data_IF_558882251828
#
_entry.id   IF_558882251828
#
_cell.length_a   1.000
_cell.length_b   1.000
_cell.length_c   1.000
_cell.angle_alpha   90.00
_cell.angle_beta   90.00
_cell.angle_gamma   90.00
#
_symmetry.space_group_name_H-M   'P 1'
#
loop_
_entity.id
_entity.type
_entity.pdbx_description
1 polymer ?
#
# COMPACT_ATOMS: atom_id res chain seq x y z
N UNK A 1 -0.04 -9.21 16.14
CA UNK A 1 -0.95 -10.08 15.07
C UNK A 1 -0.29 -11.31 14.37
N UNK A 2 -0.94 -11.90 14.31
CA UNK A 2 -0.44 -13.68 13.62
C UNK A 2 0.59 -13.32 12.26
N UNK A 3 1.45 -13.64 12.34
CA UNK A 3 2.43 -13.53 11.06
C UNK A 3 2.03 -14.08 9.62
N UNK A 4 1.10 -15.56 9.98
CA UNK A 4 0.19 -15.43 8.68
C UNK A 4 -0.79 -14.56 8.04
N UNK A 5 -1.57 -14.09 9.41
CA UNK A 5 -1.55 -12.71 8.37
C UNK A 5 -1.37 -11.68 7.88
N UNK A 6 0.02 -11.25 8.89
CA UNK A 6 0.43 -10.14 8.05
C UNK A 6 1.00 -10.65 6.76
N UNK A 7 1.80 -11.65 6.69
CA UNK A 7 2.11 -12.07 5.09
C UNK A 7 1.00 -12.36 4.07
N UNK A 8 -0.29 -13.09 4.67
CA UNK A 8 -0.89 -12.67 3.73
C UNK A 8 -1.90 -11.02 3.13
N UNK A 9 -1.77 -10.40 3.96
CA UNK A 9 -1.89 -9.05 3.86
C UNK A 9 -1.14 -8.43 2.99
N UNK A 10 0.48 -8.70 2.96
CA UNK A 10 1.18 -8.27 2.63
C UNK A 10 1.12 -8.59 1.14
N UNK A 11 0.91 -9.76 0.72
CA UNK A 11 0.37 -10.15 -0.56
C UNK A 11 -0.52 -9.66 -1.16
N UNK A 12 -1.45 -9.44 -0.37
CA UNK A 12 -3.06 -8.44 -1.01
C UNK A 12 -2.52 -6.68 -1.07
N UNK A 13 -1.60 -6.43 -0.22
CA UNK A 13 -1.38 -5.04 -0.77
C UNK A 13 -0.51 -4.54 -1.99
N UNK A 14 0.51 -5.66 -2.32
CA UNK A 14 1.33 -6.33 -3.16
C UNK A 14 0.50 -6.06 -4.92
N UNK A 15 -0.33 -7.19 -4.70
CA UNK A 15 -1.52 -7.47 -5.98
C UNK A 15 -1.99 -6.03 -5.72
N UNK A 16 -2.72 -5.02 -4.82
CA UNK A 16 -3.32 -3.89 -5.17
C UNK A 16 -2.31 -2.83 -5.77
N UNK A 17 -1.41 -2.65 -5.25
CA UNK A 17 -0.34 -1.98 -5.97
C UNK A 17 0.47 -2.04 -7.18
N UNK A 18 0.61 -3.41 -7.80
CA UNK A 18 0.71 -3.29 -9.16
C UNK A 18 -0.82 -3.06 -9.64
N UNK A 19 -1.79 -3.33 -9.72
CA UNK A 19 -3.20 -2.64 -10.12
C UNK A 19 -3.10 -1.03 -10.15
N UNK A 20 -2.88 -0.20 -9.11
CA UNK A 20 -3.22 1.11 -8.92
C UNK A 20 -1.75 1.66 -10.19
N UNK A 21 -0.87 0.81 -10.01
CA UNK A 21 0.40 1.70 -11.02
C UNK A 21 0.29 1.41 -12.29
N UNK A 22 -0.31 -0.01 -12.77
CA UNK A 22 -0.71 0.10 -13.90
C UNK A 22 -1.82 1.04 -14.99
N UNK A 23 -3.15 1.19 -13.68
CA UNK A 23 -3.83 2.19 -13.75
C UNK A 23 -3.24 3.27 -14.09
N UNK A 24 -2.43 4.15 -12.92
CA UNK A 24 -1.79 5.33 -13.24
C UNK A 24 -1.54 5.56 -14.76
N UNK A 25 -0.12 4.51 -15.05
CA UNK A 25 0.63 4.36 -16.06
C UNK A 25 -0.19 4.71 -17.38
N UNK A 26 -1.34 3.80 -17.52
CA UNK A 26 -2.51 3.94 -18.33
C UNK A 26 -3.11 5.27 -18.10
N UNK A 27 -3.21 5.99 -17.17
CA UNK A 27 -3.74 7.78 -17.10
C UNK A 27 -3.05 8.21 -18.07
N UNK A 28 -1.53 8.17 -17.51
CA UNK A 28 -0.41 9.20 -17.99
C UNK A 28 -0.40 9.04 -19.43
N UNK A 29 -0.27 7.75 -20.02
CA UNK A 29 -0.50 7.61 -21.66
C UNK A 29 -1.62 8.19 -22.64
N UNK A 30 -2.63 7.77 -22.10
CA UNK A 30 -4.09 8.69 -22.79
C UNK A 30 -4.54 10.02 -22.84
N UNK A 31 -3.76 10.72 -21.62
CA UNK A 31 -3.56 11.89 -21.97
C UNK A 31 -4.78 13.00 -21.60
N UNK A 32 -6.31 12.55 -22.25
CA UNK A 32 -7.20 13.06 -22.69
C UNK A 32 -7.78 13.43 -20.69
N UNK A 33 -7.18 14.11 -19.80
CA UNK A 33 -7.56 14.03 -18.49
C UNK A 33 -9.05 14.84 -18.40
N UNK A 34 -10.00 14.47 -18.48
CA UNK A 34 -11.40 14.82 -17.93
C UNK A 34 -11.00 14.97 -16.58
N UNK A 35 -11.78 15.88 -15.26
CA UNK A 35 -11.93 16.09 -14.13
C UNK A 35 -12.78 14.92 -13.28
N UNK A 36 -13.14 13.76 -13.78
CA UNK A 36 -13.34 12.91 -13.34
C UNK A 36 -12.37 11.53 -13.60
N UNK A 37 -11.46 11.88 -14.70
CA UNK A 37 -9.87 11.06 -14.67
C UNK A 37 -9.08 11.86 -13.74
N UNK A 38 -8.79 12.77 -13.04
CA UNK A 38 -8.09 13.73 -12.18
C UNK A 38 -8.47 13.15 -11.12
N UNK A 39 -9.54 13.07 -10.84
CA UNK A 39 -10.58 12.69 -9.42
C UNK A 39 -9.97 11.45 -9.44
N UNK A 40 -10.30 10.29 -10.32
CA UNK A 40 -10.03 8.72 -10.08
C UNK A 40 -8.61 8.92 -9.92
N UNK A 41 -7.65 9.88 -10.43
CA UNK A 41 -6.00 9.31 -10.26
C UNK A 41 -5.41 9.57 -8.71
N UNK A 42 -6.33 11.13 -8.25
CA UNK A 42 -6.53 11.53 -7.00
C UNK A 42 -6.49 10.39 -5.48
N UNK A 43 -7.67 10.13 -6.01
CA UNK A 43 -7.88 9.03 -5.37
C UNK A 43 -7.24 7.48 -5.24
N UNK A 44 -6.46 7.13 -6.10
CA UNK A 44 -5.90 6.32 -6.28
C UNK A 44 -4.03 6.30 -5.74
N UNK A 45 -3.73 7.70 -5.32
CA UNK A 45 -2.42 8.02 -4.93
C UNK A 45 -2.77 8.22 -3.78
N UNK A 46 -4.13 8.38 -2.70
CA UNK A 46 -4.29 8.66 -1.67
C UNK A 46 -4.47 6.86 -1.10
N UNK A 47 -4.97 6.10 -2.07
CA UNK A 47 -5.01 4.81 -1.96
C UNK A 47 -3.44 4.37 -1.67
N UNK A 48 -2.28 4.82 -2.65
CA UNK A 48 -0.84 4.35 -2.53
C UNK A 48 -0.19 5.14 -0.49
N UNK A 49 -0.89 6.30 -0.54
CA UNK A 49 -0.05 6.81 0.77
C UNK A 49 -0.78 5.87 2.19
N UNK A 50 -2.14 5.50 1.56
CA UNK A 50 -2.73 4.90 3.07
C UNK A 50 -2.12 3.39 3.03
N UNK A 51 -1.61 2.86 1.89
CA UNK A 51 -1.17 1.22 2.06
C UNK A 51 0.34 1.80 2.51
N UNK A 52 1.08 2.91 2.42
CA UNK A 52 2.45 3.01 2.99
C UNK A 52 2.76 3.24 4.25
N UNK A 53 1.52 4.03 4.92
CA UNK A 53 1.19 3.71 6.05
C UNK A 53 0.98 2.45 6.76
N UNK A 54 -0.15 1.98 6.23
CA UNK A 54 -0.26 0.33 6.71
C UNK A 54 1.23 -0.53 7.08
N UNK A 55 2.05 -0.43 6.05
CA UNK A 55 3.19 -1.14 5.48
C UNK A 55 4.21 -0.93 6.81
N UNK A 56 3.94 0.69 6.91
CA UNK A 56 5.23 1.55 7.92
C UNK A 56 4.60 1.13 9.38
N UNK A 57 3.70 1.09 9.73
CA UNK A 57 2.90 0.45 11.11
C UNK A 57 3.65 -0.97 11.19
N UNK A 58 2.93 -1.89 10.38
CA UNK A 58 3.32 -3.53 10.10
C UNK A 58 4.68 -3.86 10.60
N UNK A 59 5.90 -2.80 9.87
CA UNK A 59 6.93 -2.68 10.06
C UNK A 59 7.48 -2.49 11.88
N UNK A 60 6.81 -1.36 12.21
CA UNK A 60 7.25 -0.76 13.44
C UNK A 60 6.49 -1.99 14.46
N UNK A 61 5.54 -2.58 14.31
CA UNK A 61 4.44 -3.55 15.21
C UNK A 61 5.90 -4.69 15.21
N UNK A 62 6.35 -5.35 14.33
CA UNK A 62 7.55 -6.33 14.32
C UNK A 62 8.85 -5.85 14.70
N UNK A 63 9.14 -4.73 14.75
CA UNK A 63 10.58 -4.12 15.61
C UNK A 63 9.94 -4.05 16.89
N UNK A 64 9.35 -3.97 17.58
CA UNK A 64 8.55 -3.84 19.19
C UNK A 64 8.61 -5.11 19.40
N UNK A 65 7.92 -6.51 18.44
CA UNK A 65 7.88 -7.47 19.15
C UNK A 65 9.65 -8.25 18.76
N UNK A 66 10.19 -7.24 18.22
CA UNK A 66 11.73 -8.38 18.11
C UNK A 66 13.04 -7.61 19.42
N UNK A 67 12.44 -6.62 20.10
CA UNK A 67 12.81 -5.82 21.10
C UNK A 67 12.10 -6.43 22.34
N UNK A 68 11.30 -6.65 22.50
CA UNK A 68 10.67 -6.99 23.68
C UNK A 68 11.29 -8.70 23.95
N UNK A 69 11.35 -9.93 22.72
CA UNK A 69 12.08 -10.85 23.03
C UNK A 69 13.32 -11.62 23.10
N UNK A 70 13.76 -9.95 23.26
CA UNK A 70 15.45 -9.84 24.06
C UNK A 70 15.76 -9.75 25.06
N UNK A 71 14.79 -9.68 25.95
CA UNK A 71 14.74 -9.37 27.27
C UNK A 71 14.92 -10.27 27.87
N UNK A 72 15.61 -11.73 27.79
CA UNK A 72 15.63 -12.74 28.66
C UNK A 72 17.19 -13.26 28.62
#
# INVERSE_FOLDING_TARGET
>A
MDLVRILKRIKELREEIDFLVRQNEAYELYGSHSVKDEQVHGARMQRLEQIKTELDDMKAEKLHITESGVMD
#
